data_IF_565552160974
#
_entry.id   IF_565552160974
#
_cell.length_a   1.000
_cell.length_b   1.000
_cell.length_c   1.000
_cell.angle_alpha   90.00
_cell.angle_beta   90.00
_cell.angle_gamma   90.00
#
_symmetry.space_group_name_H-M   'P 1'
#
loop_
_entity.id
_entity.type
_entity.pdbx_description
1 polymer ?
#
# COMPACT_ATOMS: atom_id res chain seq x y z
N UNK A 1 -30.87 30.70 -37.56
CA UNK A 1 -30.65 30.30 -36.45
C UNK A 1 -29.53 28.63 -36.25
N UNK A 2 -28.60 28.67 -36.25
CA UNK A 2 -27.80 27.26 -36.28
C UNK A 2 -27.18 27.47 -34.69
N UNK A 3 -27.88 25.92 -33.85
CA UNK A 3 -26.86 25.49 -32.75
C UNK A 3 -26.15 25.20 -32.93
N UNK A 4 -24.95 25.22 -32.71
CA UNK A 4 -23.66 24.06 -32.45
C UNK A 4 -22.97 23.48 -31.26
N UNK A 5 -24.06 21.92 -30.99
CA UNK A 5 -23.78 21.37 -29.88
C UNK A 5 -22.46 20.78 -29.67
N UNK A 6 -20.95 21.28 -29.23
CA UNK A 6 -19.62 21.17 -29.10
C UNK A 6 -19.74 19.49 -28.31
N UNK A 7 -19.54 18.91 -28.65
CA UNK A 7 -19.55 17.31 -28.44
C UNK A 7 -17.96 17.14 -27.75
N UNK A 8 -17.84 18.16 -26.78
CA UNK A 8 -15.80 17.68 -26.16
C UNK A 8 -16.21 16.23 -25.52
N UNK A 9 -16.30 15.27 -25.72
CA UNK A 9 -16.15 14.04 -25.09
C UNK A 9 -15.03 13.68 -24.63
N UNK A 10 -14.45 14.41 -23.81
CA UNK A 10 -12.86 14.01 -23.36
C UNK A 10 -12.91 12.69 -22.72
N UNK A 11 -12.60 12.08 -23.27
CA UNK A 11 -12.52 10.48 -22.56
C UNK A 11 -11.05 10.48 -21.66
N UNK A 12 -11.78 10.63 -20.27
CA UNK A 12 -11.40 9.90 -19.22
C UNK A 12 -10.75 8.59 -18.81
N UNK A 13 -10.28 7.82 -19.81
CA UNK A 13 -9.54 7.00 -19.88
C UNK A 13 -8.88 6.88 -18.13
N UNK A 14 -9.45 6.00 -17.41
CA UNK A 14 -8.54 5.72 -16.36
C UNK A 14 -7.22 4.97 -16.47
N UNK A 15 -5.97 5.11 -17.19
CA UNK A 15 -5.05 4.68 -17.40
C UNK A 15 -4.60 4.00 -16.43
N UNK A 16 -5.15 2.54 -16.30
CA UNK A 16 -4.61 1.79 -14.57
C UNK A 16 -3.29 1.72 -15.15
N UNK A 17 -2.65 1.50 -14.12
CA UNK A 17 -1.52 1.53 -13.70
C UNK A 17 -1.00 -0.30 -13.95
N UNK A 18 -0.51 0.00 -15.37
CA UNK A 18 -0.07 -1.40 -16.46
C UNK A 18 1.35 -1.49 -15.85
N UNK A 19 1.73 -1.80 -14.72
CA UNK A 19 3.46 -2.13 -14.17
C UNK A 19 3.98 -3.13 -14.34
N UNK A 20 4.85 -2.60 -14.97
CA UNK A 20 5.67 -4.32 -15.29
C UNK A 20 5.87 -5.07 -14.56
N UNK A 21 6.50 -6.39 -14.86
CA UNK A 21 6.65 -7.63 -14.03
C UNK A 21 7.77 -8.18 -14.26
N UNK A 22 8.44 -8.82 -13.33
CA UNK A 22 9.69 -9.72 -13.38
C UNK A 22 8.51 -10.80 -14.31
N UNK A 23 10.12 -11.44 -14.80
CA UNK A 23 9.91 -12.33 -15.84
C UNK A 23 9.41 -11.39 -17.34
N UNK A 24 8.82 -10.44 -17.86
CA UNK A 24 8.51 -9.49 -18.63
C UNK A 24 9.57 -9.46 -19.44
N UNK A 25 9.66 -9.78 -21.48
CA UNK A 25 10.33 -9.51 -22.24
C UNK A 25 10.58 -8.57 -22.54
N UNK A 26 11.86 -7.89 -23.08
CA UNK A 26 12.01 -6.23 -23.72
C UNK A 26 10.68 -5.89 -24.66
N UNK A 27 9.75 -6.59 -25.66
CA UNK A 27 8.66 -5.92 -25.94
C UNK A 27 7.67 -5.81 -24.89
N UNK A 28 7.80 -6.63 -24.14
CA UNK A 28 6.49 -6.59 -23.10
C UNK A 28 6.75 -5.30 -22.32
N UNK A 29 7.95 -5.02 -21.92
CA UNK A 29 8.01 -3.80 -20.86
C UNK A 29 8.00 -2.79 -21.89
N UNK A 30 8.02 -2.68 -23.32
CA UNK A 30 8.21 -1.07 -24.30
C UNK A 30 6.71 -1.34 -24.51
N UNK A 31 5.82 -1.94 -24.73
CA UNK A 31 4.64 -2.08 -24.74
C UNK A 31 3.90 -0.86 -23.58
N UNK A 32 4.32 -1.74 -22.57
CA UNK A 32 3.56 -1.16 -21.28
C UNK A 32 4.38 0.01 -21.17
N UNK A 33 5.46 0.65 -20.77
CA UNK A 33 6.20 1.54 -20.81
C UNK A 33 6.17 2.58 -21.66
N UNK A 34 6.35 1.97 -23.30
CA UNK A 34 6.91 3.01 -24.10
C UNK A 34 7.78 2.88 -24.36
N UNK A 35 8.48 3.34 -25.43
CA UNK A 35 9.88 3.29 -26.27
C UNK A 35 11.02 3.30 -24.81
N UNK A 36 12.03 2.50 -24.57
CA UNK A 36 13.05 2.82 -23.98
C UNK A 36 13.81 4.37 -24.46
N UNK A 37 14.50 4.96 -23.20
CA UNK A 37 14.88 6.37 -23.01
C UNK A 37 16.75 5.98 -22.85
N UNK A 38 17.09 5.13 -22.99
CA UNK A 38 18.20 4.28 -22.44
C UNK A 38 18.52 2.79 -22.68
N UNK A 39 19.45 2.28 -23.38
CA UNK A 39 19.78 0.97 -23.78
C UNK A 39 20.94 0.83 -23.28
N UNK A 40 21.41 0.52 -22.95
CA UNK A 40 22.70 -0.53 -22.09
C UNK A 40 23.03 -1.91 -21.90
N UNK A 41 23.14 -2.87 -22.98
CA UNK A 41 22.90 -4.38 -22.98
C UNK A 41 21.89 -4.92 -22.40
N UNK A 42 22.07 -5.22 -21.41
CA UNK A 42 21.17 -5.88 -20.55
C UNK A 42 20.09 -5.01 -19.85
N UNK A 43 20.03 -3.44 -19.80
CA UNK A 43 19.73 -2.78 -18.63
C UNK A 43 18.97 -2.12 -19.67
N UNK A 44 17.75 -1.84 -19.20
CA UNK A 44 17.12 -0.75 -20.47
C UNK A 44 16.13 0.51 -19.11
N UNK A 45 16.49 1.68 -19.34
CA UNK A 45 15.43 2.56 -18.61
C UNK A 45 14.47 3.04 -19.11
N UNK A 46 13.01 2.92 -18.69
CA UNK A 46 11.78 4.06 -19.65
C UNK A 46 11.78 4.64 -18.62
N UNK A 47 10.66 5.95 -18.92
CA UNK A 47 9.94 7.12 -17.90
C UNK A 47 8.56 7.19 -18.66
N UNK A 48 8.08 7.02 -17.12
CA UNK A 48 6.29 6.94 -17.69
C UNK A 48 5.41 7.40 -16.68
N UNK A 49 5.18 8.75 -16.60
CA UNK A 49 3.81 9.49 -15.32
C UNK A 49 4.85 10.13 -15.06
N UNK A 50 6.25 10.39 -14.57
CA UNK A 50 7.14 10.62 -13.65
C UNK A 50 7.61 9.68 -12.84
N UNK A 51 7.77 8.25 -12.99
CA UNK A 51 8.03 7.20 -12.54
C UNK A 51 9.35 6.74 -13.65
N UNK A 52 10.68 7.13 -13.24
CA UNK A 52 11.52 6.32 -14.00
C UNK A 52 11.48 4.59 -13.69
N UNK A 53 11.42 3.76 -14.51
CA UNK A 53 11.57 2.62 -14.83
C UNK A 53 12.58 1.88 -14.97
N UNK A 54 13.69 1.23 -14.60
CA UNK A 54 15.11 0.56 -14.55
C UNK A 54 15.35 -0.98 -14.66
N UNK A 55 14.88 -1.79 -15.82
CA UNK A 55 14.95 -2.86 -15.68
C UNK A 55 15.84 -3.71 -16.13
N UNK A 56 16.50 -4.49 -15.33
CA UNK A 56 17.46 -5.37 -15.81
C UNK A 56 17.20 -6.85 -16.43
N UNK A 57 17.83 -7.19 -17.35
CA UNK A 57 17.32 -8.31 -18.20
C UNK A 57 18.40 -9.67 -17.99
N UNK A 58 17.66 -10.80 -17.68
CA UNK A 58 18.72 -11.79 -17.66
C UNK A 58 18.06 -13.06 -18.62
N UNK A 59 19.19 -13.34 -19.93
CA UNK A 59 18.55 -14.66 -20.52
C UNK A 59 16.81 -13.78 -21.46
N UNK A 60 17.13 -12.69 -21.51
CA UNK A 60 15.72 -11.76 -22.56
C UNK A 60 14.92 -11.71 -21.85
N UNK A 61 14.99 -11.90 -20.37
CA UNK A 61 13.52 -11.33 -19.27
C UNK A 61 13.70 -10.31 -18.25
N UNK A 62 13.37 -9.34 -17.88
CA UNK A 62 13.51 -9.10 -16.79
C UNK A 62 13.30 -9.63 -15.70
N UNK A 63 15.26 -9.66 -14.71
CA UNK A 63 15.27 -10.27 -13.47
C UNK A 63 15.54 -9.32 -12.56
N UNK A 64 15.10 -8.20 -12.77
CA UNK A 64 14.77 -7.04 -11.58
C UNK A 64 14.55 -5.99 -11.96
N UNK A 65 13.66 -4.87 -11.55
CA UNK A 65 13.41 -3.71 -11.32
C UNK A 65 13.43 -3.28 -10.49
N UNK A 66 13.71 -2.09 -10.77
CA UNK A 66 13.75 -0.55 -9.78
C UNK A 66 12.72 0.31 -10.72
N UNK A 67 12.17 0.83 -9.32
CA UNK A 67 11.38 1.99 -9.73
C UNK A 67 11.57 3.49 -8.70
N UNK A 68 11.76 4.74 -9.07
CA UNK A 68 12.04 5.80 -8.43
C UNK A 68 11.48 7.10 -9.29
N UNK A 69 10.99 8.35 -9.02
CA UNK A 69 10.69 9.57 -9.71
C UNK A 69 11.90 9.78 -10.79
N UNK A 70 11.23 10.14 -11.76
CA UNK A 70 12.02 11.15 -12.61
C UNK A 70 12.21 11.91 -12.19
N UNK A 71 13.50 12.55 -11.53
CA UNK A 71 14.29 13.60 -11.57
C UNK A 71 14.27 14.61 -12.84
N UNK A 72 14.39 14.12 -13.70
CA UNK A 72 14.45 15.10 -15.10
C UNK A 72 13.01 15.35 -15.42
N UNK A 73 12.13 14.89 -14.99
CA UNK A 73 10.31 15.99 -15.09
C UNK A 73 10.12 16.84 -14.38
N UNK A 74 11.55 17.17 -13.31
CA UNK A 74 11.30 18.56 -12.51
C UNK A 74 10.85 17.95 -11.64
N UNK A 75 10.45 17.13 -11.43
CA UNK A 75 9.51 16.25 -9.94
C UNK A 75 10.59 15.47 -8.86
N UNK A 76 11.32 16.20 -8.05
CA UNK A 76 12.53 15.93 -7.21
C UNK A 76 11.50 15.38 -5.92
N UNK A 77 12.13 14.16 -5.37
CA UNK A 77 11.30 13.56 -4.25
C UNK A 77 11.86 11.61 -4.04
N UNK A 78 10.76 11.47 -3.45
CA UNK A 78 10.85 9.71 -2.97
C UNK A 78 9.45 9.34 -4.01
N UNK A 79 9.00 8.22 -3.99
CA UNK A 79 7.96 7.36 -4.23
C UNK A 79 7.43 7.39 -3.21
N UNK A 80 5.98 8.03 -3.36
CA UNK A 80 5.38 7.95 -2.32
C UNK A 80 4.50 6.61 -1.79
N UNK A 81 4.24 6.36 -0.41
CA UNK A 81 3.69 5.14 0.25
C UNK A 81 2.27 4.45 -0.61
N UNK A 82 1.43 5.53 -1.19
CA UNK A 82 0.83 4.79 -2.48
C UNK A 82 1.31 4.51 -3.48
N UNK A 83 2.11 5.29 -4.53
CA UNK A 83 3.00 4.78 -5.35
C UNK A 83 3.95 3.61 -5.27
N UNK A 84 4.36 3.45 -4.01
CA UNK A 84 5.13 2.24 -3.95
C UNK A 84 3.93 0.87 -3.67
N UNK A 85 2.76 0.70 -3.18
CA UNK A 85 1.81 0.02 -2.67
C UNK A 85 1.28 -0.48 -4.01
N UNK A 86 1.07 0.32 -4.90
CA UNK A 86 0.48 0.28 -6.29
C UNK A 86 1.49 -0.49 -7.40
N UNK A 87 2.85 0.09 -7.06
CA UNK A 87 3.41 -0.59 -8.32
C UNK A 87 4.18 -2.30 -7.58
N UNK A 88 3.78 -2.29 -6.18
CA UNK A 88 4.08 -3.60 -5.68
C UNK A 88 3.02 -4.62 -5.42
N UNK A 89 1.86 -4.03 -5.79
CA UNK A 89 0.40 -4.97 -5.91
C UNK A 89 0.47 -5.08 -7.28
N UNK A 90 0.93 -4.38 -8.34
CA UNK A 90 0.86 -5.05 -9.33
C UNK A 90 2.31 -5.90 -10.15
N UNK A 91 3.51 -6.50 -9.13
CA UNK A 91 3.94 -7.42 -9.06
C UNK A 91 3.69 -8.38 -8.27
N UNK A 92 2.79 -8.21 -7.73
CA UNK A 92 2.19 -9.36 -6.76
C UNK A 92 1.90 -11.00 -7.39
N UNK A 93 1.35 -11.18 -8.93
CA UNK A 93 0.68 -12.07 -9.28
C UNK A 93 -0.06 -12.93 -8.92
N UNK A 94 -0.83 -12.55 -7.38
CA UNK A 94 -0.98 -13.79 -7.09
C UNK A 94 -0.41 -14.46 -6.01
N UNK A 95 0.56 -14.11 -5.28
CA UNK A 95 1.95 -14.47 -4.92
C UNK A 95 1.16 -14.06 -3.46
N UNK A 96 1.60 -14.96 -2.50
CA UNK A 96 1.76 -14.23 -1.13
C UNK A 96 2.56 -13.57 -0.65
N UNK A 97 3.00 -12.60 -0.17
CA UNK A 97 4.73 -11.80 0.16
C UNK A 97 4.58 -11.56 1.57
N UNK A 98 5.92 -11.80 2.10
CA UNK A 98 5.67 -12.15 3.70
C UNK A 98 7.40 -11.32 3.79
N UNK A 99 6.95 -10.34 4.79
CA UNK A 99 8.21 -9.14 5.61
C UNK A 99 8.49 -10.23 6.43
N UNK A 100 10.44 -10.15 5.65
CA UNK A 100 11.21 -11.00 6.13
C UNK A 100 11.76 -9.65 7.78
N UNK A 101 12.82 -10.02 8.45
CA UNK A 101 13.09 -9.48 10.10
C UNK A 101 14.19 -8.21 9.67
N UNK A 102 14.71 -7.76 8.01
CA UNK A 102 15.56 -7.65 7.35
C UNK A 102 14.67 -6.56 6.68
N UNK A 103 13.45 -5.88 6.71
CA UNK A 103 12.63 -5.15 5.56
C UNK A 103 12.28 -6.15 4.34
N UNK A 104 12.49 -6.72 3.92
CA UNK A 104 12.46 -7.53 2.68
C UNK A 104 11.34 -8.06 2.55
N UNK A 105 10.57 -7.76 1.56
CA UNK A 105 9.42 -8.99 1.53
C UNK A 105 10.16 -10.01 0.30
N UNK A 106 9.31 -11.07 0.77
CA UNK A 106 9.57 -12.53 -0.19
C UNK A 106 8.40 -13.25 -0.77
N UNK A 107 8.03 -13.00 -1.46
CA UNK A 107 7.56 -13.98 -2.48
C UNK A 107 7.17 -15.40 -1.90
N UNK A 108 6.17 -16.07 -2.07
CA UNK A 108 5.66 -17.63 -1.70
C UNK A 108 6.37 -18.23 -2.05
N UNK A 109 6.42 -18.33 -3.38
CA UNK A 109 7.62 -19.43 -4.17
C UNK A 109 9.03 -19.05 -3.81
N UNK A 110 9.58 -18.04 -3.15
CA UNK A 110 11.11 -17.86 -2.69
C UNK A 110 12.12 -17.38 -3.84
N UNK A 111 11.18 -17.30 -4.91
CA UNK A 111 11.75 -16.87 -6.55
C UNK A 111 12.09 -15.19 -6.18
N UNK A 112 10.73 -14.38 -5.69
CA UNK A 112 11.03 -13.27 -5.92
C UNK A 112 11.17 -12.27 -4.36
N UNK A 113 12.15 -11.71 -4.51
CA UNK A 113 12.23 -10.24 -3.14
C UNK A 113 11.59 -8.36 -3.81
N UNK A 114 11.17 -8.09 -2.60
CA UNK A 114 11.18 -6.33 -3.12
C UNK A 114 11.77 -6.25 -1.81
N UNK A 115 12.11 -4.62 -1.82
CA UNK A 115 12.51 -3.79 -1.16
C UNK A 115 12.30 -2.51 -1.67
N UNK A 116 11.72 -1.87 -0.40
CA UNK A 116 11.93 -0.15 -0.57
C UNK A 116 12.52 0.47 -0.09
N UNK A 117 13.50 0.84 -0.75
CA UNK A 117 14.55 1.72 0.17
C UNK A 117 14.99 3.04 -0.62
N UNK A 118 15.33 4.30 0.50
CA UNK A 118 16.18 5.19 0.00
C UNK A 118 14.71 6.10 -1.50
N UNK A 119 13.12 5.73 -1.11
CA UNK A 119 12.55 6.26 -1.78
C UNK A 119 12.22 5.85 -3.17
N UNK A 120 12.97 4.67 -3.16
CA UNK A 120 12.78 3.53 -4.38
C UNK A 120 12.06 2.34 -4.00
N UNK A 121 11.37 1.82 -5.26
CA UNK A 121 10.87 0.22 -4.95
C UNK A 121 11.82 -0.52 -5.90
N UNK A 122 12.64 -1.59 -5.41
CA UNK A 122 13.43 -2.62 -6.33
C UNK A 122 12.31 -3.95 -6.04
N UNK A 123 12.11 -5.11 -6.95
CA UNK A 123 11.44 -6.08 -7.17
C UNK A 123 12.98 -6.79 -8.16
N UNK A 124 13.10 -7.96 -7.05
CA UNK A 124 14.57 -8.95 -8.11
C UNK A 124 13.97 -10.42 -7.77
N UNK A 125 14.83 -11.20 -8.72
CA UNK A 125 14.40 -12.28 -8.59
C UNK A 125 15.84 -13.56 -7.38
N UNK A 126 15.49 -14.69 -6.97
CA UNK A 126 16.18 -14.85 -6.52
C UNK A 126 17.95 -15.00 -6.74
N UNK A 127 17.74 -15.28 -8.27
CA UNK A 127 18.87 -15.64 -9.08
C UNK A 127 19.26 -13.97 -9.34
N UNK A 128 18.78 -13.15 -9.12
CA UNK A 128 20.05 -12.06 -8.66
C UNK A 128 20.60 -11.72 -7.72
N UNK A 129 19.91 -12.19 -6.34
CA UNK A 129 20.52 -12.18 -5.22
C UNK A 129 21.70 -12.80 -5.26
N UNK A 130 22.05 -13.80 -5.68
CA UNK A 130 23.29 -15.12 -5.41
C UNK A 130 24.28 -14.96 -6.13
N UNK A 131 23.93 -13.90 -7.12
CA UNK A 131 25.12 -13.82 -7.83
C UNK A 131 26.05 -12.72 -7.57
N UNK A 132 25.85 -11.74 -6.36
CA UNK A 132 26.73 -10.90 -5.42
C UNK A 132 26.84 -11.15 -4.29
N UNK A 133 26.53 -12.28 -3.65
CA UNK A 133 27.06 -12.66 -2.75
C UNK A 133 27.43 -14.46 -2.02
N UNK A 134 27.73 -15.23 -3.06
CA UNK A 134 27.54 -16.38 -2.67
C UNK A 134 28.81 -16.67 -1.52
N UNK A 135 28.76 -16.79 -0.43
CA UNK A 135 28.99 -16.76 1.20
C UNK A 135 28.39 -17.16 2.14
N UNK A 136 27.63 -18.80 2.91
CA UNK A 136 27.03 -19.15 3.67
C UNK A 136 25.74 -18.58 4.27
N UNK A 137 25.22 -20.00 3.87
CA UNK A 137 24.30 -20.08 5.21
C UNK A 137 22.73 -20.16 4.45
N UNK A 138 22.09 -21.15 4.74
CA UNK A 138 20.28 -21.14 5.07
C UNK A 138 20.25 -22.24 6.45
N UNK A 139 18.82 -22.52 7.46
CA UNK A 139 17.63 -22.31 7.03
C UNK A 139 17.15 -21.21 7.42
N UNK A 140 15.42 -20.81 8.20
CA UNK A 140 15.18 -20.75 9.36
C UNK A 140 13.43 -20.09 8.80
N UNK A 141 12.54 -21.35 9.06
CA UNK A 141 11.13 -20.37 10.11
C UNK A 141 9.97 -19.63 10.39
N UNK A 142 8.90 -19.95 10.01
CA UNK A 142 7.95 -18.60 10.27
C UNK A 142 8.01 -18.69 11.24
N UNK A 143 8.05 -16.74 12.11
CA UNK A 143 7.83 -15.97 13.46
C UNK A 143 6.38 -15.48 12.98
N UNK A 144 5.85 -15.91 14.48
CA UNK A 144 4.98 -14.45 14.21
C UNK A 144 5.45 -12.71 14.09
N UNK A 145 4.74 -12.46 13.16
CA UNK A 145 5.19 -10.26 12.78
C UNK A 145 6.59 -10.39 14.20
N UNK A 146 7.79 -9.90 14.11
CA UNK A 146 8.60 -9.20 15.12
C UNK A 146 7.86 -8.15 15.37
N UNK A 147 8.12 -7.32 16.43
CA UNK A 147 7.22 -5.92 16.87
C UNK A 147 7.99 -5.14 15.93
N UNK A 148 7.55 -4.29 15.44
CA UNK A 148 7.77 -2.77 15.08
C UNK A 148 8.86 -2.56 15.94
N UNK A 149 10.15 -2.35 16.08
CA UNK A 149 10.94 -1.81 17.12
C UNK A 149 11.60 -0.39 17.02
N UNK A 150 11.20 0.97 17.58
CA UNK A 150 11.76 2.19 17.61
C UNK A 150 13.29 2.42 18.49
N UNK A 151 14.09 2.88 17.70
CA UNK A 151 15.13 3.34 18.19
C UNK A 151 15.69 4.73 19.01
N UNK A 152 14.65 5.63 18.23
CA UNK A 152 14.65 6.71 18.85
C UNK A 152 14.15 7.08 20.05
N UNK A 153 14.76 8.53 20.66
CA UNK A 153 13.75 8.99 21.99
C UNK A 153 12.10 9.47 21.57
N UNK A 154 11.52 9.12 22.40
CA UNK A 154 10.07 9.31 22.33
C UNK A 154 9.88 10.59 22.40
N UNK A 155 8.79 11.03 21.69
CA UNK A 155 8.14 12.42 21.35
C UNK A 155 7.35 12.65 22.25
N UNK A 156 7.39 14.34 23.57
CA UNK A 156 6.89 15.06 24.57
C UNK A 156 5.80 15.29 23.39
N UNK A 157 4.58 15.35 24.52
CA UNK A 157 3.02 16.15 24.45
C UNK A 157 2.73 15.72 22.84
N UNK A 158 2.41 14.28 22.38
CA UNK A 158 1.94 14.26 21.12
C UNK A 158 0.26 14.53 21.09
N UNK A 159 0.30 15.37 19.98
CA UNK A 159 -1.43 15.89 19.39
C UNK A 159 -1.55 14.79 18.58
N UNK A 160 -2.44 14.21 18.62
CA UNK A 160 -3.30 12.96 17.71
C UNK A 160 -4.53 14.27 16.71
N UNK A 161 -4.54 14.16 15.30
CA UNK A 161 -5.71 14.10 14.58
C UNK A 161 -6.07 13.17 13.45
N UNK A 162 -6.75 12.47 13.48
CA UNK A 162 -7.20 11.18 12.88
C UNK A 162 -8.42 11.66 12.06
N UNK A 163 -8.53 11.06 10.83
CA UNK A 163 -10.03 11.54 9.99
C UNK A 163 -9.69 10.24 9.16
N UNK A 164 -10.84 9.54 8.44
CA UNK A 164 -11.32 9.02 8.04
C UNK A 164 -10.86 9.49 6.20
N UNK A 165 -9.92 9.70 5.79
CA UNK A 165 -9.28 10.04 4.62
C UNK A 165 -9.79 9.40 3.29
N UNK A 166 -10.24 8.81 2.80
CA UNK A 166 -10.89 7.87 2.09
C UNK A 166 -11.81 6.77 2.31
N UNK A 167 -13.08 6.88 1.72
CA UNK A 167 -14.26 5.89 1.70
C UNK A 167 -14.67 5.73 0.17
N UNK A 168 -13.37 5.28 -0.73
CA UNK A 168 -14.05 5.20 -2.05
C UNK A 168 -12.97 5.00 -2.86
N UNK A 169 -11.78 5.24 -2.46
CA UNK A 169 -10.68 4.67 -3.76
C UNK A 169 -10.94 3.28 -3.41
N UNK A 170 -11.59 2.74 -4.26
CA UNK A 170 -11.89 1.19 -4.29
C UNK A 170 -10.77 1.09 -5.22
N UNK A 171 -9.82 -0.22 -4.47
CA UNK A 171 -9.56 -0.95 -5.99
C UNK A 171 -10.33 -1.98 -5.94
N UNK A 172 -10.60 -1.91 -7.32
CA UNK A 172 -11.60 -2.39 -8.31
C UNK A 172 -10.76 -3.65 -8.73
N UNK A 173 -10.80 -4.31 -7.56
CA UNK A 173 -9.80 -5.90 -8.26
C UNK A 173 -10.81 -6.77 -8.85
N UNK A 174 -10.98 -6.24 -10.23
CA UNK A 174 -11.48 -7.45 -11.03
C UNK A 174 -13.34 -6.94 -11.02
N UNK A 175 -13.79 -6.19 -12.22
CA UNK A 175 -14.62 -6.35 -12.74
C UNK A 175 -14.58 -7.59 -14.04
N UNK A 176 -14.90 -8.16 -13.79
CA UNK A 176 -15.62 -9.37 -15.19
C UNK A 176 -17.15 -9.45 -14.94
N UNK A 177 -17.89 -8.72 -15.40
CA UNK A 177 -19.42 -9.15 -16.00
C UNK A 177 -19.73 -9.17 -17.46
N UNK A 178 -20.58 -10.31 -17.49
CA UNK A 178 -21.17 -10.74 -18.13
C UNK A 178 -22.23 -9.75 -18.72
N UNK A 179 -22.93 -9.31 -19.84
CA UNK A 179 -23.78 -8.36 -20.05
C UNK A 179 -25.35 -9.27 -18.94
N UNK A 180 -25.15 -8.01 -18.39
CA UNK A 180 -26.48 -8.15 -17.27
C UNK A 180 -26.15 -8.55 -15.76
N UNK A 181 -24.73 -9.21 -15.24
CA UNK A 181 -24.66 -9.48 -13.76
C UNK A 181 -23.58 -8.49 -13.29
N UNK A 182 -24.05 -7.63 -12.49
CA UNK A 182 -22.87 -6.92 -12.02
C UNK A 182 -21.65 -7.90 -10.90
N UNK A 183 -21.20 -7.39 -10.50
CA UNK A 183 -20.22 -8.42 -9.74
C UNK A 183 -20.71 -7.97 -8.45
N UNK A 184 -20.64 -8.96 -7.90
CA UNK A 184 -21.67 -8.85 -6.30
C UNK A 184 -20.83 -8.46 -4.78
N UNK A 185 -20.04 -8.24 -5.28
CA UNK A 185 -19.10 -8.29 -4.29
C UNK A 185 -17.81 -6.55 -4.60
N UNK A 186 -18.56 -5.93 -3.83
CA UNK A 186 -17.07 -4.73 -4.48
C UNK A 186 -16.44 -4.09 -2.82
N UNK A 187 -15.05 -4.79 -3.08
CA UNK A 187 -14.20 -3.90 -1.96
C UNK A 187 -13.90 -2.82 -1.72
N UNK A 188 -13.85 -2.27 -0.61
CA UNK A 188 -13.30 -0.71 -0.45
C UNK A 188 -12.46 -0.72 0.52
N UNK A 189 -11.39 -0.12 -0.04
CA UNK A 189 -10.21 0.43 1.55
C UNK A 189 -10.93 1.44 2.67
N UNK A 190 -10.88 1.10 3.24
CA UNK A 190 -11.03 2.14 4.36
C UNK A 190 -9.82 2.58 4.88
N UNK A 191 -9.30 4.03 4.25
CA UNK A 191 -8.44 4.43 4.79
C UNK A 191 -8.43 5.96 6.14
N UNK A 192 -7.65 5.68 6.85
CA UNK A 192 -7.14 6.47 7.83
C UNK A 192 -6.17 7.66 7.89
N UNK A 193 -6.83 8.87 7.51
CA UNK A 193 -5.22 9.61 7.82
C UNK A 193 -5.31 10.21 8.93
N UNK A 194 -3.61 9.94 9.29
CA UNK A 194 -3.27 10.29 10.68
C UNK A 194 -2.50 11.50 11.26
N UNK A 195 -3.09 12.56 11.42
CA UNK A 195 -2.21 13.69 11.82
C UNK A 195 -1.28 13.74 12.70
N UNK A 196 -0.55 13.52 12.89
CA UNK A 196 0.68 14.03 14.12
C UNK A 196 1.65 15.15 14.85
N UNK A 197 1.31 15.80 15.91
CA UNK A 197 2.41 16.49 15.99
C UNK A 197 2.79 16.38 17.55
N UNK A 198 4.03 16.71 17.90
CA UNK A 198 4.61 16.50 18.82
C UNK A 198 5.50 18.25 19.19
N UNK A 199 5.88 18.34 20.73
CA UNK A 199 6.27 19.36 20.89
C UNK A 199 8.47 18.90 21.26
N UNK A 200 8.28 18.09 20.93
CA UNK A 200 9.77 17.54 20.67
C UNK A 200 9.57 16.55 19.99
N UNK A 201 10.85 16.55 18.59
CA UNK A 201 11.06 15.50 17.70
C UNK A 201 11.69 14.14 18.17
N UNK A 202 10.94 13.01 18.02
CA UNK A 202 10.67 11.60 18.13
C UNK A 202 10.09 10.68 17.20
N UNK A 203 10.80 9.72 17.51
CA UNK A 203 10.01 8.14 16.52
C UNK A 203 8.59 7.81 17.73
N UNK A 204 7.63 7.42 17.04
CA UNK A 204 6.55 6.85 17.43
C UNK A 204 5.79 5.86 16.63
N UNK A 205 5.15 4.64 17.13
CA UNK A 205 4.45 3.90 16.74
C UNK A 205 2.83 3.93 16.71
N UNK A 206 2.52 4.27 15.18
CA UNK A 206 0.68 4.51 15.22
C UNK A 206 0.36 3.49 14.67
N UNK A 207 -0.45 2.48 15.63
CA UNK A 207 -1.16 1.64 15.87
C UNK A 207 -2.66 1.50 15.53
N UNK A 208 -3.12 1.12 14.47
CA UNK A 208 -4.80 1.35 13.99
C UNK A 208 -5.42 0.27 14.44
N UNK A 209 -6.18 0.03 15.03
CA UNK A 209 -7.47 -0.82 15.32
C UNK A 209 -9.09 -0.84 14.38
N UNK A 210 -9.06 -1.62 13.47
CA UNK A 210 -10.22 -1.41 12.69
C UNK A 210 -11.24 -2.29 13.77
N UNK A 211 -11.93 -1.67 13.70
CA UNK A 211 -13.47 -2.42 14.64
C UNK A 211 -14.50 -2.68 13.33
N UNK A 212 -15.19 -3.81 13.63
CA UNK A 212 -15.95 -4.52 13.03
C UNK A 212 -17.25 -5.05 14.10
N UNK A 213 -18.51 -5.22 13.94
CA UNK A 213 -19.57 -6.14 14.51
C UNK A 213 -19.93 -7.14 13.41
N UNK A 214 -19.90 -8.39 14.31
CA UNK A 214 -20.64 -9.56 13.74
C UNK A 214 -22.15 -9.72 13.70
N UNK A 215 -22.58 -9.69 12.56
CA UNK A 215 -23.93 -9.41 12.28
C UNK A 215 -24.59 -10.64 12.46
N UNK A 216 -24.51 -11.76 12.51
CA UNK A 216 -25.56 -13.23 13.00
C UNK A 216 -25.36 -12.87 14.64
N UNK A 217 -24.49 -12.97 15.29
CA UNK A 217 -24.33 -13.14 16.83
C UNK A 217 -25.07 -11.88 17.04
N UNK A 218 -25.46 -10.51 16.92
CA UNK A 218 -25.40 -9.35 17.16
C UNK A 218 -24.58 -9.34 18.34
N UNK A 219 -23.03 -9.64 18.42
CA UNK A 219 -22.22 -9.59 18.84
C UNK A 219 -21.53 -8.30 19.05
N UNK A 220 -20.67 -7.59 19.91
CA UNK A 220 -20.80 -6.32 20.37
C UNK A 220 -19.40 -5.81 19.32
N UNK A 221 -18.85 -5.03 19.64
CA UNK A 221 -18.07 -4.26 18.80
C UNK A 221 -16.73 -5.26 18.99
N UNK A 222 -16.27 -5.57 17.87
CA UNK A 222 -14.56 -6.48 17.57
C UNK A 222 -13.22 -5.76 17.24
N UNK A 223 -12.22 -5.46 17.60
CA UNK A 223 -11.14 -5.67 16.83
C UNK A 223 -11.06 -6.80 15.66
N UNK A 224 -11.03 -6.25 14.45
CA UNK A 224 -11.26 -6.83 13.22
C UNK A 224 -9.35 -7.09 12.47
N UNK A 225 -9.02 -5.71 12.64
CA UNK A 225 -7.33 -5.55 11.78
C UNK A 225 -6.50 -5.27 12.76
N UNK A 226 -5.52 -5.27 13.17
CA UNK A 226 -4.57 -3.79 13.60
C UNK A 226 -3.48 -3.69 12.71
N UNK A 227 -3.39 -2.67 12.33
CA UNK A 227 -2.51 -2.16 11.57
C UNK A 227 -1.23 -1.19 12.58
N UNK A 228 0.11 -1.59 12.35
CA UNK A 228 1.72 -0.64 13.05
C UNK A 228 2.00 -0.07 11.99
N UNK A 229 2.39 0.80 11.89
CA UNK A 229 3.34 2.04 11.38
C UNK A 229 4.66 2.57 11.98
N UNK A 230 5.89 2.72 12.06
CA UNK A 230 6.77 3.79 12.56
C UNK A 230 6.80 4.96 12.39
N UNK A 231 6.47 6.01 12.83
CA UNK A 231 6.59 7.65 12.15
C UNK A 231 7.46 8.09 13.28
N UNK A 232 8.43 8.80 12.46
CA UNK A 232 9.20 10.48 12.69
C UNK A 232 8.25 11.30 12.78
N UNK A 233 8.49 12.05 14.19
CA UNK A 233 7.41 13.08 14.33
C UNK A 233 8.41 14.09 14.62
N UNK A 234 8.39 15.16 13.34
CA UNK A 234 9.37 16.53 13.07
C UNK A 234 9.15 17.33 14.75
N UNK A 235 9.98 17.88 15.52
CA UNK A 235 9.53 18.72 17.09
C UNK A 235 8.61 20.14 16.52
N UNK A 236 8.77 20.34 15.41
CA UNK A 236 8.02 21.38 14.52
C UNK A 236 7.28 21.15 14.07
N UNK A 237 5.73 21.19 13.85
CA UNK A 237 5.24 20.91 12.39
C UNK A 237 4.55 19.70 12.37
N UNK A 238 4.27 19.12 11.48
CA UNK A 238 3.05 18.18 11.52
C UNK A 238 3.55 16.44 10.39
N UNK A 239 3.44 15.54 11.05
CA UNK A 239 3.58 14.46 9.60
C UNK A 239 2.21 14.07 9.69
N UNK A 240 1.85 13.08 8.57
CA UNK A 240 0.32 12.37 7.97
C UNK A 240 0.64 11.23 7.36
N UNK A 241 0.45 9.83 8.04
CA UNK A 241 0.08 8.73 7.48
C UNK A 241 -0.95 8.30 7.13
N UNK A 242 -0.84 7.59 6.59
CA UNK A 242 -2.20 6.87 5.93
C UNK A 242 -2.55 5.79 6.04
N UNK A 243 -3.42 4.73 6.87
CA UNK A 243 -3.17 3.65 7.23
C UNK A 243 -5.07 2.92 6.69
N UNK A 244 -4.59 1.95 5.99
CA UNK A 244 -5.56 1.43 5.06
C UNK A 244 -5.82 -0.25 5.81
N UNK A 245 -7.12 -0.38 5.48
CA UNK A 245 -7.65 -1.53 5.65
C UNK A 245 -8.97 -2.37 5.18
N UNK A 246 -8.76 -3.14 4.59
CA UNK A 246 -9.98 -4.21 3.33
C UNK A 246 -11.49 -4.41 4.18
N UNK A 247 -12.19 -3.43 3.60
CA UNK A 247 -13.25 -3.93 4.50
C UNK A 247 -14.38 -3.94 2.63
N UNK A 248 -15.42 -5.29 2.87
CA UNK A 248 -16.67 -4.95 1.74
C UNK A 248 -17.40 -4.21 2.32
N UNK A 249 -17.75 -3.49 1.57
CA UNK A 249 -18.97 -2.15 1.60
C UNK A 249 -19.85 -2.44 0.46
N UNK A 250 -20.96 -2.29 0.65
CA UNK A 250 -22.06 -2.35 -0.32
C UNK A 250 -22.97 -0.65 -0.81
N UNK A 251 -22.52 -0.42 -2.26
CA UNK A 251 -23.01 0.79 -3.00
C UNK A 251 -24.39 1.09 -2.63
N UNK A 252 -25.28 1.66 -1.46
CA UNK A 252 -26.25 1.82 -0.97
C UNK A 252 -27.33 2.75 -2.54
N UNK A 253 -26.05 3.48 -3.75
CA UNK A 253 -26.60 3.94 -5.07
C UNK A 253 -27.77 2.77 -5.75
N UNK A 254 -27.49 1.42 -5.14
CA UNK A 254 -28.11 0.56 -6.12
C UNK A 254 -29.26 -0.35 -4.91
N UNK A 255 -30.34 0.29 -5.26
CA UNK A 255 -31.60 -0.20 -3.88
C UNK A 255 -31.70 -1.82 -3.84
N UNK A 256 -31.60 -2.36 -4.53
CA UNK A 256 -31.79 -3.79 -4.72
C UNK A 256 -30.75 -5.36 -4.43
N UNK A 257 -29.50 -4.63 -3.52
CA UNK A 257 -28.27 -5.35 -3.23
C UNK A 257 -28.18 -5.31 -1.67
N UNK A 258 -28.76 -6.68 -0.99
CA UNK A 258 -28.86 -6.25 0.71
C UNK A 258 -26.96 -6.06 0.71
N UNK A 259 -26.95 -5.51 2.39
CA UNK A 259 -25.74 -5.44 2.73
C UNK A 259 -24.84 -6.30 2.57
N UNK A 260 -23.63 -6.82 2.49
CA UNK A 260 -22.79 -7.36 2.33
C UNK A 260 -21.33 -6.86 2.53
N UNK A 261 -20.54 -7.85 3.65
CA UNK A 261 -19.97 -7.96 4.47
C UNK A 261 -18.92 -8.89 4.39
N UNK A 262 -17.39 -8.43 5.03
CA UNK A 262 -16.73 -9.19 4.73
C UNK A 262 -16.49 -10.34 6.15
N UNK A 263 -17.13 -11.66 5.76
CA UNK A 263 -17.05 -12.51 6.53
C UNK A 263 -18.53 -12.47 7.72
N UNK A 264 -19.53 -11.86 7.15
CA UNK A 264 -20.23 -11.38 8.55
C UNK A 264 -19.72 -10.41 9.22
N UNK A 265 -18.83 -9.50 9.48
CA UNK A 265 -18.70 -8.43 9.43
C UNK A 265 -18.68 -7.24 9.19
N UNK A 266 -19.41 -6.52 9.84
CA UNK A 266 -19.57 -5.11 9.07
C UNK A 266 -18.89 -4.31 9.96
N UNK A 267 -18.51 -2.89 9.28
CA UNK A 267 -17.33 -2.13 9.46
C UNK A 267 -18.24 -1.33 10.41
N UNK A 268 -17.81 -1.07 11.76
CA UNK A 268 -18.11 -0.32 12.74
C UNK A 268 -17.17 0.92 12.96
N UNK A 269 -16.13 0.96 13.09
CA UNK A 269 -15.39 2.29 12.74
C UNK A 269 -13.62 1.99 13.09
N UNK A 270 -13.03 2.95 13.66
CA UNK A 270 -11.55 2.71 13.88
C UNK A 270 -11.25 3.13 15.48
N UNK A 271 -10.01 2.93 16.07
CA UNK A 271 -9.30 3.46 17.40
C UNK A 271 -7.80 3.53 16.62
N UNK A 272 -7.07 4.96 16.56
CA UNK A 272 -6.04 4.78 16.44
C UNK A 272 -5.29 5.33 17.56
N UNK A 273 -4.10 4.55 17.93
CA UNK A 273 -3.34 4.70 19.19
C UNK A 273 -1.61 5.23 18.72
N UNK A 274 -1.52 6.09 19.07
CA UNK A 274 0.39 6.19 19.01
C UNK A 274 1.38 5.75 20.55
N UNK A 275 2.42 5.01 20.32
CA UNK A 275 3.05 3.91 21.09
C UNK A 275 3.89 4.64 21.13
N UNK A 276 4.92 5.27 22.36
CA UNK A 276 6.51 5.17 22.15
C UNK A 276 7.09 3.67 21.42
N UNK A 277 8.06 3.77 22.05
CA UNK A 277 9.25 2.79 21.76
C UNK A 277 9.07 1.33 22.73
N UNK A 278 8.50 1.83 23.92
CA UNK A 278 7.99 1.06 24.91
C UNK A 278 6.80 0.10 24.74
N UNK A 279 6.14 0.94 24.39
CA UNK A 279 3.98 0.71 24.00
C UNK A 279 3.53 1.27 25.23
N UNK A 280 4.30 2.62 25.46
CA UNK A 280 3.32 3.39 25.90
C UNK A 280 2.21 3.90 25.17
N UNK A 281 1.21 4.50 25.97
CA UNK A 281 0.13 5.20 24.89
C UNK A 281 0.25 6.58 25.07
N UNK A 282 0.82 7.17 24.29
CA UNK A 282 1.22 8.83 23.85
C UNK A 282 -0.19 9.76 23.82
N UNK A 283 -0.86 9.27 22.63
CA UNK A 283 -2.24 9.36 22.54
C UNK A 283 -3.41 8.98 21.71
N UNK A 284 -4.05 8.47 22.19
CA UNK A 284 -5.84 8.10 21.19
C UNK A 284 -6.38 8.63 20.63
N UNK A 285 -7.07 8.32 19.45
CA UNK A 285 -8.03 9.14 19.05
C UNK A 285 -9.49 7.72 18.56
N UNK A 286 -10.67 7.84 18.65
CA UNK A 286 -11.46 6.51 17.60
C UNK A 286 -12.52 7.74 17.18
N UNK A 287 -12.58 6.78 15.88
CA UNK A 287 -13.73 8.01 14.79
C UNK A 287 -14.70 7.95 15.57
N UNK A 288 -15.60 6.89 16.93
CA UNK A 288 -16.07 7.34 18.22
C UNK A 288 -15.75 7.06 19.86
N UNK A 289 -16.48 7.24 20.23
CA UNK A 289 -15.55 7.82 22.02
C UNK A 289 -15.97 6.47 22.46
N UNK A 290 -17.15 5.65 22.15
CA UNK A 290 -17.38 4.43 22.61
C UNK A 290 -16.38 3.46 22.25
N UNK A 291 -15.70 3.45 21.10
CA UNK A 291 -14.66 2.33 20.47
C UNK A 291 -13.72 2.22 21.30
N UNK A 292 -13.40 3.61 22.10
CA UNK A 292 -11.97 3.65 22.23
C UNK A 292 -11.45 2.29 23.90
N UNK A 293 -12.91 2.49 24.39
CA UNK A 293 -13.11 1.46 25.23
C UNK A 293 -12.43 -0.26 25.48
N UNK A 294 -12.43 -0.38 23.36
CA UNK A 294 -12.26 -1.96 23.14
C UNK A 294 -11.27 -2.13 22.81
N UNK A 295 -9.86 -0.97 22.69
CA UNK A 295 -8.90 -1.38 22.86
C UNK A 295 -8.04 -0.41 23.90
N UNK A 296 -8.10 -0.65 24.91
CA UNK A 296 -7.58 -0.35 26.11
C UNK A 296 -6.41 -1.35 26.43
#
# INVERSE_FOLDING_TARGET
>A
MSAKISLSLLSLFPCLPVSAKIGETKDLLATRYGPAIEENGDLLTFSKSGILVKADLKDGKCARIRFAKDVASGIEGSLSQNQISALFAANQDGLQWTRAADGTLRSSDGQRQAVAADGSLVIQTAAFTNGEKAGEGAPSANPGEAPVRVTGPAPTRVGIMAKTASAGSGRDKKWTTWWGSYDKDIFRDRVVGVSLRASTPGQAIVETHWIGEEIEKKSGNKVVEVSREAVLIPGQGQVTVEMGCLFVENDTKYAALGVRERKGIRYAGWVVRVLDGGGNVLAVQGSRPPLIALVR
#
